data_IF_170800337310
#
_entry.id   IF_170800337310
#
_cell.length_a   1.000
_cell.length_b   1.000
_cell.length_c   1.000
_cell.angle_alpha   90.00
_cell.angle_beta   90.00
_cell.angle_gamma   90.00
#
_symmetry.space_group_name_H-M   'P 1'
#
loop_
_entity.id
_entity.type
_entity.pdbx_description
1 polymer ?
#
# COMPACT_ATOMS: atom_id res chain seq x y z
N UNK A 1 6.27 8.86 -3.89
CA UNK A 1 6.32 9.49 -5.03
C UNK A 1 7.70 10.46 -4.51
N UNK A 2 7.34 11.84 -3.82
CA UNK A 2 8.59 12.50 -3.12
C UNK A 2 9.50 12.07 -2.39
N UNK A 3 9.32 11.26 -1.10
CA UNK A 3 10.26 10.38 -0.98
C UNK A 3 11.25 9.20 -1.70
N UNK A 4 11.04 9.10 -2.81
CA UNK A 4 11.90 8.30 -3.78
C UNK A 4 12.78 9.42 -4.32
N UNK A 5 12.22 10.68 -4.64
CA UNK A 5 12.90 11.54 -5.15
C UNK A 5 13.88 12.61 -3.96
N UNK A 6 13.64 12.42 -3.36
CA UNK A 6 14.53 13.00 -1.90
C UNK A 6 15.50 11.33 -1.63
N UNK A 7 15.31 10.26 -1.53
CA UNK A 7 16.21 9.16 -1.25
C UNK A 7 17.45 9.84 -2.41
N UNK A 8 17.05 9.43 -3.33
CA UNK A 8 17.89 9.77 -4.66
C UNK A 8 18.95 10.75 -4.95
N UNK A 9 18.25 11.83 -4.10
CA UNK A 9 19.26 13.38 -3.96
C UNK A 9 19.89 12.98 -3.05
N UNK A 10 19.56 12.34 -1.76
CA UNK A 10 20.50 12.06 -0.74
C UNK A 10 21.80 11.05 -1.13
N UNK A 11 21.72 9.82 -1.54
CA UNK A 11 22.24 9.31 -2.07
C UNK A 11 23.39 9.59 -3.19
N UNK A 12 22.75 10.56 -4.22
CA UNK A 12 23.83 11.09 -5.59
C UNK A 12 24.49 12.37 -4.54
N UNK A 13 23.72 13.27 -3.58
CA UNK A 13 24.72 14.19 -3.30
C UNK A 13 25.31 14.04 -1.82
N UNK A 14 24.79 13.42 -0.84
CA UNK A 14 25.10 13.29 0.08
C UNK A 14 26.45 12.26 0.23
N UNK A 15 25.93 10.90 0.16
CA UNK A 15 26.86 9.90 -0.08
C UNK A 15 28.08 10.17 -1.23
N UNK A 16 27.54 10.69 -2.13
CA UNK A 16 28.21 10.21 -3.80
C UNK A 16 28.45 8.77 -4.31
N UNK A 17 26.73 7.98 -4.17
CA UNK A 17 26.89 6.50 -4.46
C UNK A 17 26.65 6.87 -6.30
N UNK A 18 27.35 5.94 -6.86
CA UNK A 18 27.72 5.88 -8.24
C UNK A 18 26.73 4.81 -8.69
N UNK A 19 26.52 3.92 -8.22
CA UNK A 19 25.60 2.66 -8.38
C UNK A 19 24.00 3.18 -7.86
N UNK A 20 23.38 3.32 -9.76
CA UNK A 20 21.77 3.96 -9.81
C UNK A 20 20.72 2.55 -8.73
N UNK A 21 21.43 1.81 -8.24
CA UNK A 21 20.53 0.82 -8.04
C UNK A 21 20.42 1.28 -6.21
N UNK A 22 21.48 1.82 -5.93
CA UNK A 22 21.38 2.42 -4.55
C UNK A 22 20.56 3.98 -4.27
N UNK A 23 20.28 4.28 -5.73
CA UNK A 23 19.68 5.27 -5.82
C UNK A 23 18.16 5.00 -5.80
N UNK A 24 17.59 3.95 -5.59
CA UNK A 24 16.31 3.42 -5.63
C UNK A 24 15.36 3.09 -3.85
N UNK A 25 14.31 3.75 -4.09
CA UNK A 25 13.69 3.39 -2.58
C UNK A 25 12.57 2.51 -3.09
N UNK A 26 12.79 1.65 -2.29
CA UNK A 26 11.68 0.32 -2.50
C UNK A 26 10.97 0.43 -1.41
N UNK A 27 9.33 0.27 -1.28
CA UNK A 27 8.67 0.51 -0.22
C UNK A 27 7.73 -0.82 -0.04
N UNK A 28 7.73 -1.36 1.08
CA UNK A 28 6.39 -2.21 1.59
C UNK A 28 5.26 -1.07 1.81
N UNK A 29 4.11 -1.10 1.56
CA UNK A 29 3.21 -0.31 2.10
C UNK A 29 2.42 -0.83 2.75
N UNK A 30 1.80 -0.59 4.10
CA UNK A 30 0.50 -1.11 4.91
C UNK A 30 -0.72 -0.47 4.76
N UNK A 31 -1.72 -0.34 4.83
CA UNK A 31 -3.00 0.55 4.76
C UNK A 31 -3.15 0.65 6.56
N UNK A 32 -3.48 1.81 7.17
CA UNK A 32 -3.21 2.21 8.12
C UNK A 32 -4.41 1.79 9.16
N UNK A 33 -4.35 0.82 10.41
CA UNK A 33 -4.42 0.37 11.33
C UNK A 33 -5.39 1.28 12.14
N UNK A 34 -4.82 2.34 12.39
CA UNK A 34 -5.33 3.49 13.17
C UNK A 34 -6.56 4.13 12.52
N UNK A 35 -6.77 3.86 11.05
CA UNK A 35 -7.87 4.04 10.86
C UNK A 35 -9.36 3.40 10.77
N UNK A 36 -8.90 2.30 11.26
CA UNK A 36 -10.03 1.14 11.16
C UNK A 36 -10.86 1.55 12.58
N UNK A 37 -12.60 1.13 12.56
CA UNK A 37 -13.37 1.25 13.48
C UNK A 37 -13.90 0.29 13.74
N UNK A 38 -14.26 0.19 15.72
CA UNK A 38 -14.77 -1.08 15.80
C UNK A 38 -16.34 -1.12 15.76
N UNK A 39 -16.89 -0.24 15.31
CA UNK A 39 -18.19 0.47 14.86
C UNK A 39 -18.15 0.06 13.53
N UNK A 40 -19.06 -0.54 12.95
CA UNK A 40 -20.03 -1.07 11.74
C UNK A 40 -18.60 -0.79 10.33
N UNK A 41 -17.79 -2.50 10.97
CA UNK A 41 -16.52 -2.91 10.54
C UNK A 41 -16.75 -3.02 8.90
N UNK A 42 -17.76 -3.31 8.83
CA UNK A 42 -17.75 -3.46 7.48
C UNK A 42 -17.63 -2.40 6.11
N UNK A 43 -17.72 -1.08 6.59
CA UNK A 43 -16.93 0.32 6.50
C UNK A 43 -15.39 0.24 6.08
N UNK A 44 -14.94 -0.78 7.15
CA UNK A 44 -13.26 -0.73 7.45
C UNK A 44 -13.08 -1.27 5.31
N UNK A 45 -13.96 -1.68 4.83
CA UNK A 45 -13.29 -3.21 3.62
C UNK A 45 -13.41 -1.68 2.34
N UNK A 46 -14.17 -0.46 2.53
CA UNK A 46 -14.00 0.39 1.81
C UNK A 46 -13.30 1.50 2.51
N UNK A 47 -12.68 1.68 3.26
CA UNK A 47 -11.41 2.56 3.84
C UNK A 47 -10.53 1.72 2.90
N UNK A 48 -10.02 0.55 3.75
CA UNK A 48 -9.13 -0.01 3.20
C UNK A 48 -8.70 -0.15 1.65
N UNK A 49 -9.99 -0.30 0.75
CA UNK A 49 -9.99 -0.15 -0.56
C UNK A 49 -9.31 1.11 -1.10
N UNK A 50 -9.86 2.09 -0.25
CA UNK A 50 -9.28 3.43 -0.85
C UNK A 50 -7.84 3.62 -0.56
N UNK A 51 -7.27 3.22 0.79
CA UNK A 51 -5.91 3.50 1.07
C UNK A 51 -5.10 2.02 0.32
N UNK A 52 -5.86 1.05 -0.66
CA UNK A 52 -4.94 -0.21 -1.51
C UNK A 52 -5.15 1.13 -2.57
N UNK A 53 -5.95 1.45 -3.05
CA UNK A 53 -5.51 2.73 -4.38
C UNK A 53 -4.44 3.19 -4.27
N UNK A 54 -4.24 4.48 -3.11
CA UNK A 54 -3.35 4.97 -3.06
C UNK A 54 -2.26 4.37 -3.19
N UNK A 55 -2.01 3.50 -2.31
CA UNK A 55 -0.87 2.90 -2.44
C UNK A 55 0.00 2.09 -3.95
N UNK A 56 -1.15 1.75 -4.73
CA UNK A 56 -1.05 0.96 -6.13
C UNK A 56 -0.50 2.66 -7.00
N UNK A 57 -1.19 3.60 -6.83
CA UNK A 57 -1.36 4.62 -7.42
C UNK A 57 0.35 5.20 -6.84
N UNK A 58 0.72 4.89 -5.41
CA UNK A 58 2.29 5.39 -5.22
C UNK A 58 3.15 4.66 -5.70
N UNK A 59 3.14 3.73 -6.15
CA UNK A 59 4.03 2.70 -6.63
C UNK A 59 4.68 1.87 -5.54
N UNK A 60 3.71 1.18 -4.93
CA UNK A 60 5.07 0.54 -3.74
C UNK A 60 4.98 -0.93 -4.64
N UNK A 61 5.93 -2.12 -3.38
CA UNK A 61 6.66 -2.57 -4.42
C UNK A 61 6.21 -3.82 -3.26
N UNK A 62 5.42 -3.75 -2.34
CA UNK A 62 4.67 -4.73 -1.78
C UNK A 62 3.38 -3.90 -1.06
N UNK A 63 2.58 -4.71 -0.62
CA UNK A 63 1.14 -4.36 -0.41
C UNK A 63 0.49 -5.09 1.14
N UNK A 64 0.54 -4.42 2.22
CA UNK A 64 -0.60 -5.62 3.17
C UNK A 64 -1.66 -4.71 3.27
N UNK A 65 -2.96 -5.56 2.96
CA UNK A 65 -4.19 -4.05 3.18
C UNK A 65 -4.68 -5.17 4.92
N UNK A 66 -4.99 -4.57 5.67
CA UNK A 66 -5.40 -5.09 7.19
C UNK A 66 -7.04 -5.43 6.72
N UNK A 67 -7.72 -6.28 7.61
CA UNK A 67 -8.91 -7.02 7.48
C UNK A 67 -9.67 -6.16 8.28
N UNK A 68 -10.88 -6.54 7.85
CA UNK A 68 -11.99 -5.29 8.13
C UNK A 68 -12.29 -5.35 9.99
N UNK A 69 -11.80 -6.36 10.74
CA UNK A 69 -12.05 -6.62 12.04
C UNK A 69 -11.30 -6.38 13.43
N UNK A 70 -9.73 -6.18 12.44
CA UNK A 70 -8.65 -5.59 12.93
C UNK A 70 -8.89 -4.64 14.13
N UNK A 71 -9.77 -3.93 14.23
CA UNK A 71 -10.16 -2.39 15.11
C UNK A 71 -10.53 -3.19 16.34
N UNK A 72 -11.29 -4.76 16.24
CA UNK A 72 -12.11 -5.58 17.62
C UNK A 72 -11.08 -6.87 17.74
N UNK A 73 -10.19 -7.64 17.02
CA UNK A 73 -9.18 -8.69 17.78
C UNK A 73 -8.76 -9.38 16.01
N UNK A 74 -7.43 -10.40 16.22
CA UNK A 74 -6.91 -10.83 15.29
C UNK A 74 -8.15 -11.05 14.44
N UNK A 75 -7.47 -10.95 12.83
CA UNK A 75 -8.58 -11.20 11.45
C UNK A 75 -9.12 -12.26 11.68
N UNK A 76 -10.08 -12.57 11.25
CA UNK A 76 -11.45 -13.97 10.57
C UNK A 76 -10.42 -14.23 9.58
N UNK A 77 -10.50 -16.04 8.87
CA UNK A 77 -10.10 -16.15 7.72
C UNK A 77 -11.06 -15.58 6.34
N UNK A 78 -12.24 -15.28 7.09
CA UNK A 78 -13.13 -14.82 5.91
C UNK A 78 -12.72 -13.05 6.31
N UNK A 79 -12.52 -12.29 6.72
CA UNK A 79 -11.87 -11.14 6.78
C UNK A 79 -10.19 -10.99 6.15
N UNK A 80 -9.61 -11.88 6.40
CA UNK A 80 -8.33 -11.66 5.57
C UNK A 80 -8.58 -11.88 4.20
N UNK A 81 -9.59 -13.12 3.71
CA UNK A 81 -9.43 -13.52 2.62
C UNK A 81 -10.09 -12.43 1.72
N UNK A 82 -11.19 -11.32 2.44
CA UNK A 82 -11.73 -10.11 1.65
C UNK A 82 -10.65 -9.21 1.74
N UNK A 83 -9.75 -9.11 2.34
CA UNK A 83 -8.57 -8.39 2.23
C UNK A 83 -8.07 -8.69 0.76
N UNK A 84 -7.19 -9.77 1.38
CA UNK A 84 -6.42 -10.41 -0.39
C UNK A 84 -7.64 -9.84 -1.29
N UNK A 85 -9.09 -10.15 -1.41
CA UNK A 85 -9.38 -10.14 -2.75
C UNK A 85 -9.32 -8.51 -3.16
N UNK A 86 -9.29 -7.85 -2.16
CA UNK A 86 -9.44 -6.14 -2.06
C UNK A 86 -7.97 -5.96 -3.07
N UNK A 87 -6.42 -6.66 -2.93
CA UNK A 87 -5.63 -6.48 -3.65
C UNK A 87 -5.51 -6.90 -4.78
N UNK A 88 -6.50 -8.32 -5.43
CA UNK A 88 -6.55 -8.97 -6.58
C UNK A 88 -8.00 -8.04 -7.35
N UNK A 89 -8.61 -6.94 -6.72
CA UNK A 89 -9.48 -6.49 -7.53
C UNK A 89 -8.63 -5.43 -8.44
N UNK A 90 -8.02 -4.73 -7.28
CA UNK A 90 -7.51 -3.63 -7.61
C UNK A 90 -6.65 -3.84 -8.66
N UNK A 91 -5.75 -4.96 -8.63
CA UNK A 91 -4.89 -5.19 -9.62
C UNK A 91 -5.13 -5.66 -10.82
N UNK A 92 -6.21 -6.69 -10.66
CA UNK A 92 -6.84 -7.29 -11.86
C UNK A 92 -7.96 -6.65 -12.65
N UNK A 93 -8.43 -6.10 -12.24
CA UNK A 93 -9.96 -5.13 -12.45
C UNK A 93 -10.38 -4.16 -12.44
N UNK A 94 -9.48 -3.24 -11.61
CA UNK A 94 -9.66 -2.23 -12.09
C UNK A 94 -8.92 -1.05 -12.94
N UNK A 95 -8.18 -1.34 -13.81
CA UNK A 95 -7.20 -1.09 -15.14
C UNK A 95 -6.03 0.15 -14.24
N UNK A 96 -6.32 -0.34 -12.84
CA UNK A 96 -4.88 1.00 -12.23
C UNK A 96 -3.53 0.61 -12.40
N UNK A 97 -3.46 -0.90 -13.01
CA UNK A 97 -2.18 -1.52 -13.13
C UNK A 97 -1.42 -1.24 -14.67
N UNK A 98 -1.96 -1.28 -15.55
CA UNK A 98 -1.77 -1.02 -16.42
C UNK A 98 -1.36 0.14 -17.29
N UNK A 99 -1.11 1.43 -16.21
CA UNK A 99 -0.63 2.29 -16.50
C UNK A 99 0.69 2.97 -15.65
N UNK A 100 1.93 3.41 -15.77
CA UNK A 100 2.79 3.04 -14.64
C UNK A 100 3.02 4.94 -14.15
N UNK A 101 2.86 5.33 -13.16
CA UNK A 101 2.30 6.56 -12.44
C UNK A 101 1.63 6.74 -13.49
N UNK A 102 0.45 6.56 -13.55
CA UNK A 102 -1.17 7.40 -14.01
C UNK A 102 -1.36 8.99 -13.33
#
# INVERSE_FOLDING_TARGET
RASRRLWAKIMRGRFGAKNPKSWMLRVHTQTAGSTLTAQQPDNNIIRVTLQTVAAVLGGTQSLHTNSKDEALALPTEEAVRIALRTQQIVAHESGLADTVDP
#
